data_IF_166692697575
#
_entry.id   IF_166692697575
#
_cell.length_a   1.000
_cell.length_b   1.000
_cell.length_c   1.000
_cell.angle_alpha   90.00
_cell.angle_beta   90.00
_cell.angle_gamma   90.00
#
_symmetry.space_group_name_H-M   'P 1'
#
loop_
_entity.id
_entity.type
_entity.pdbx_description
1 polymer ?
#
# COMPACT_ATOMS: atom_id res chain seq x y z
N UNK A 1 -10.85 -7.93 7.82
CA UNK A 1 -10.13 -7.30 9.37
C UNK A 1 -10.88 -6.01 9.31
N UNK A 2 -11.82 -4.84 8.83
CA UNK A 2 -12.85 -4.34 9.08
C UNK A 2 -14.04 -5.00 9.63
N UNK A 3 -14.50 -6.07 9.20
CA UNK A 3 -15.63 -6.81 9.32
C UNK A 3 -15.81 -7.26 10.59
N UNK A 4 -14.28 -7.45 10.98
CA UNK A 4 -13.99 -8.40 12.62
C UNK A 4 -14.11 -6.86 13.81
N UNK A 5 -13.75 -6.24 13.16
CA UNK A 5 -14.09 -5.09 14.27
C UNK A 5 -15.26 -4.66 14.41
N UNK A 6 -15.95 -4.49 13.38
CA UNK A 6 -17.36 -3.77 13.58
C UNK A 6 -18.54 -5.45 13.98
N UNK A 7 -18.01 -6.64 13.81
CA UNK A 7 -18.63 -7.79 14.29
C UNK A 7 -18.38 -7.33 15.44
N UNK A 8 -17.20 -7.04 16.22
CA UNK A 8 -16.94 -6.82 17.58
C UNK A 8 -17.77 -5.45 18.66
N UNK A 9 -17.86 -4.73 17.86
CA UNK A 9 -18.24 -3.28 18.25
C UNK A 9 -19.90 -3.95 18.34
N UNK A 10 -20.76 -4.45 17.26
CA UNK A 10 -21.83 -5.23 17.48
C UNK A 10 -22.16 -5.98 18.10
N UNK A 11 -21.14 -6.11 18.76
CA UNK A 11 -21.57 -7.52 19.97
C UNK A 11 -21.68 -8.90 19.38
N UNK A 12 -21.77 -9.05 18.34
CA UNK A 12 -21.50 -10.28 17.29
C UNK A 12 -22.79 -10.07 15.90
N UNK A 13 -24.00 -9.31 16.39
CA UNK A 13 -24.93 -9.02 15.06
C UNK A 13 -25.47 -7.82 15.64
N UNK A 14 -25.90 -6.75 13.96
CA UNK A 14 -27.00 -6.37 14.32
C UNK A 14 -28.15 -6.04 13.21
N UNK A 15 -28.81 -5.43 13.22
CA UNK A 15 -29.73 -5.35 12.06
C UNK A 15 -29.79 -4.16 11.02
N UNK A 16 -30.52 -3.52 9.88
CA UNK A 16 -30.64 -2.62 9.47
C UNK A 16 -30.78 -1.44 10.09
N UNK A 17 -31.82 -1.57 10.95
CA UNK A 17 -32.51 -1.13 11.67
C UNK A 17 -31.63 -0.01 12.67
N UNK A 18 -30.85 -1.23 13.15
CA UNK A 18 -29.74 -0.70 14.23
C UNK A 18 -28.84 0.72 13.81
N UNK A 19 -28.83 0.84 12.65
CA UNK A 19 -27.25 1.09 11.64
C UNK A 19 -27.95 3.16 11.60
N UNK A 20 -28.34 3.50 12.93
CA UNK A 20 -28.19 5.12 12.79
C UNK A 20 -27.14 5.63 12.12
N UNK A 21 -27.14 7.14 11.88
CA UNK A 21 -26.03 7.94 11.33
C UNK A 21 -25.06 7.89 12.87
N UNK A 22 -25.77 7.91 14.84
CA UNK A 22 -24.78 8.19 15.52
C UNK A 22 -24.59 6.33 15.87
N UNK A 23 -24.90 5.43 15.76
CA UNK A 23 -24.18 4.56 16.05
C UNK A 23 -23.17 3.80 14.94
N UNK A 24 -23.21 4.13 13.69
CA UNK A 24 -21.97 4.25 12.69
C UNK A 24 -20.92 5.25 12.66
N UNK A 25 -21.45 6.33 13.75
CA UNK A 25 -20.52 7.18 13.73
C UNK A 25 -19.56 6.73 14.93
N UNK A 26 -20.31 6.08 16.30
CA UNK A 26 -20.49 5.21 17.41
C UNK A 26 -18.81 4.38 17.21
N UNK A 27 -18.72 3.81 15.53
CA UNK A 27 -17.92 2.96 15.24
C UNK A 27 -16.67 3.44 14.97
N UNK A 28 -16.59 4.39 14.63
CA UNK A 28 -15.45 5.66 14.30
C UNK A 28 -14.51 5.67 15.81
N UNK A 29 -15.23 6.12 16.44
CA UNK A 29 -14.77 6.52 18.02
C UNK A 29 -14.59 4.96 18.84
N UNK A 30 -14.96 3.98 18.87
CA UNK A 30 -14.87 2.66 19.16
C UNK A 30 -13.65 2.59 18.75
N UNK A 31 -13.51 2.67 17.04
CA UNK A 31 -12.06 2.47 16.46
C UNK A 31 -10.75 3.23 16.90
N UNK A 32 -11.41 4.21 17.22
CA UNK A 32 -10.36 5.24 17.90
C UNK A 32 -9.55 4.57 19.19
N UNK A 33 -10.44 4.14 19.92
CA UNK A 33 -10.02 4.14 21.59
C UNK A 33 -9.46 2.39 21.30
N UNK A 34 -9.57 1.53 20.04
CA UNK A 34 -8.01 0.26 20.46
C UNK A 34 -6.92 1.09 20.06
N UNK A 35 -6.00 -0.11 20.81
CA UNK A 35 -4.99 -0.26 20.89
C UNK A 35 -4.91 -0.94 19.49
N UNK A 36 -3.12 -0.43 18.86
CA UNK A 36 -2.88 -1.80 18.22
C UNK A 36 -1.88 -2.72 18.05
N UNK A 37 -1.50 -3.64 17.64
CA UNK A 37 -0.36 -4.73 18.04
C UNK A 37 0.90 -4.52 18.94
N UNK A 38 0.79 -3.07 18.59
CA UNK A 38 2.43 -2.48 19.09
C UNK A 38 2.61 -1.35 19.89
N UNK A 39 0.89 -1.94 21.33
CA UNK A 39 0.66 -1.03 22.03
C UNK A 39 0.44 0.78 22.05
N UNK A 40 0.20 0.94 20.71
CA UNK A 40 -0.20 2.73 20.75
C UNK A 40 -1.67 2.79 20.39
N UNK A 41 -2.56 3.68 19.83
CA UNK A 41 -3.57 3.75 19.90
C UNK A 41 -3.63 3.96 18.11
N UNK A 42 -5.05 3.35 17.71
CA UNK A 42 -5.18 3.32 16.13
C UNK A 42 -5.22 4.67 15.42
N UNK A 43 -4.62 4.54 14.61
CA UNK A 43 -4.44 6.38 13.73
C UNK A 43 -5.83 6.32 12.83
N UNK A 44 -5.95 7.75 13.27
CA UNK A 44 -7.17 8.22 12.32
C UNK A 44 -7.54 7.70 11.04
N UNK A 45 -6.04 7.77 10.25
CA UNK A 45 -6.17 6.93 8.87
C UNK A 45 -6.57 5.93 8.71
N UNK A 46 -6.64 4.76 10.02
CA UNK A 46 -6.39 3.38 9.85
C UNK A 46 -8.24 3.43 9.77
N UNK A 47 -8.49 4.06 10.93
CA UNK A 47 -10.42 4.35 11.80
C UNK A 47 -10.87 4.84 10.47
N UNK A 48 -10.70 5.60 9.58
CA UNK A 48 -11.63 6.47 8.66
C UNK A 48 -11.44 5.64 7.44
N UNK A 49 -10.11 4.37 7.11
CA UNK A 49 -10.57 3.31 6.15
C UNK A 49 -11.37 2.78 6.62
N UNK A 50 -11.85 2.12 7.99
CA UNK A 50 -12.67 1.55 8.28
C UNK A 50 -13.86 1.75 8.41
N UNK A 51 -14.53 2.82 8.67
CA UNK A 51 -16.03 3.55 8.36
C UNK A 51 -15.63 3.88 7.18
N UNK A 52 -15.10 3.98 6.01
CA UNK A 52 -15.19 4.19 4.19
C UNK A 52 -15.53 2.91 3.77
N UNK A 53 -14.69 1.69 4.26
CA UNK A 53 -15.89 0.30 4.07
C UNK A 53 -17.40 0.71 4.88
N UNK A 54 -17.47 0.56 5.62
CA UNK A 54 -18.67 0.15 6.63
C UNK A 54 -19.73 1.66 5.63
N UNK A 55 -18.97 2.53 5.16
CA UNK A 55 -19.74 3.84 3.93
C UNK A 55 -19.99 2.95 2.75
N UNK A 56 -19.42 1.74 2.29
CA UNK A 56 -19.53 1.70 1.19
C UNK A 56 -20.46 0.22 1.49
N UNK A 57 -20.95 -0.61 2.27
CA UNK A 57 -21.64 -1.61 2.81
C UNK A 57 -23.03 -0.70 2.63
N UNK A 58 -23.47 0.47 3.16
CA UNK A 58 -24.64 1.44 3.58
C UNK A 58 -24.98 1.71 2.30
N UNK A 59 -24.08 2.02 0.97
CA UNK A 59 -24.37 2.74 -0.14
C UNK A 59 -24.92 1.35 -0.54
N UNK A 60 -24.48 0.45 -0.82
CA UNK A 60 -24.82 -1.19 -0.93
C UNK A 60 -26.00 -1.47 -1.02
N UNK A 61 -26.07 -1.76 0.53
CA UNK A 61 -27.74 -2.17 1.43
C UNK A 61 -28.74 -0.91 0.53
N UNK A 62 -28.54 0.47 0.63
CA UNK A 62 -29.34 1.56 0.29
C UNK A 62 -29.53 1.06 -1.23
N UNK A 63 -28.61 0.92 -2.64
CA UNK A 63 -28.77 0.41 -3.52
C UNK A 63 -29.64 -0.86 -3.85
N UNK A 64 -29.75 -1.62 -3.20
CA UNK A 64 -30.36 -2.87 -3.47
C UNK A 64 -31.40 -2.92 -2.16
N UNK A 65 -32.03 -1.48 -1.60
CA UNK A 65 -33.47 -1.26 -1.19
C UNK A 65 -33.84 -2.06 0.17
N UNK A 66 -32.27 -2.71 1.33
CA UNK A 66 -32.30 -3.23 1.96
C UNK A 66 -32.51 -2.01 3.17
N UNK A 67 -31.86 -0.93 2.96
CA UNK A 67 -32.27 0.28 4.12
C UNK A 67 -33.29 1.25 3.14
N UNK A 68 -33.64 2.01 4.10
CA UNK A 68 -34.64 3.47 3.27
C UNK A 68 -34.03 4.52 2.91
N UNK A 69 -32.83 4.92 3.83
CA UNK A 69 -32.08 5.85 3.48
C UNK A 69 -30.43 5.91 3.18
N UNK A 70 -29.85 6.68 2.60
CA UNK A 70 -28.45 6.33 2.65
C UNK A 70 -27.64 7.17 3.44
N UNK A 71 -27.47 7.24 4.86
CA UNK A 71 -26.56 7.17 5.74
C UNK A 71 -25.22 7.67 5.57
N UNK A 72 -24.61 6.97 4.56
CA UNK A 72 -23.05 7.04 4.26
C UNK A 72 -22.64 8.51 3.89
N UNK A 73 -23.21 9.05 3.36
CA UNK A 73 -22.87 10.79 3.48
C UNK A 73 -22.67 11.45 5.02
N UNK A 74 -23.85 11.33 5.31
CA UNK A 74 -23.80 12.26 7.21
C UNK A 74 -22.95 11.53 7.63
N UNK A 75 -22.00 10.88 7.76
CA UNK A 75 -20.90 10.18 8.67
C UNK A 75 -19.63 11.11 8.64
N UNK A 76 -18.94 11.20 8.77
CA UNK A 76 -18.09 12.34 9.53
C UNK A 76 -16.27 11.34 9.81
N UNK A 77 -15.29 11.66 9.00
CA UNK A 77 -13.85 11.13 8.73
C UNK A 77 -13.75 11.77 10.34
N UNK A 78 -12.65 11.36 11.22
CA UNK A 78 -11.59 11.97 12.05
C UNK A 78 -10.70 12.98 11.62
N UNK A 79 -10.67 13.77 12.03
CA UNK A 79 -9.49 14.33 11.93
C UNK A 79 -8.01 13.82 11.71
N UNK A 80 -7.40 13.90 10.84
CA UNK A 80 -5.92 13.00 10.35
C UNK A 80 -5.29 14.86 10.54
N UNK A 81 -4.02 13.92 11.37
CA UNK A 81 -3.06 14.79 11.32
C UNK A 81 -2.15 14.44 10.40
N UNK A 82 -1.72 16.07 9.73
CA UNK A 82 -1.05 15.84 8.44
C UNK A 82 0.68 15.51 9.22
N UNK A 83 0.85 14.14 8.68
CA UNK A 83 1.86 13.59 8.91
C UNK A 83 3.03 14.11 7.67
N UNK A 84 4.85 14.86 7.87
CA UNK A 84 5.29 15.11 6.42
C UNK A 84 6.02 14.08 6.35
N UNK A 85 5.70 13.42 5.40
CA UNK A 85 6.21 12.32 4.27
C UNK A 85 7.62 12.55 4.34
N UNK A 86 8.41 11.68 4.89
CA UNK A 86 10.35 11.78 5.24
C UNK A 86 10.69 10.76 3.75
N UNK A 87 11.93 11.98 3.06
CA UNK A 87 12.25 11.19 1.73
C UNK A 87 13.16 10.59 1.87
N UNK A 88 14.28 10.66 1.38
CA UNK A 88 15.69 10.58 1.64
C UNK A 88 16.02 11.61 0.04
N UNK A 89 16.82 12.60 0.69
CA UNK A 89 17.55 13.16 -0.57
C UNK A 89 18.61 12.23 -1.39
N UNK A 90 19.04 13.43 -2.50
CA UNK A 90 19.80 12.64 -3.25
C UNK A 90 21.57 12.56 -2.81
N UNK A 91 21.96 13.38 -1.61
CA UNK A 91 22.92 13.04 -1.10
C UNK A 91 22.84 11.49 -0.01
N UNK A 92 21.53 11.41 0.51
CA UNK A 92 21.70 10.51 1.38
C UNK A 92 21.14 9.17 0.90
N UNK A 93 20.54 9.15 -0.69
CA UNK A 93 20.80 7.78 -1.51
C UNK A 93 22.50 7.91 -1.54
N UNK A 94 22.99 8.81 -2.19
CA UNK A 94 24.41 8.56 -2.25
C UNK A 94 25.45 7.38 -1.13
N UNK A 95 25.24 8.83 -0.15
CA UNK A 95 25.27 8.38 1.24
C UNK A 95 24.98 6.16 1.80
N UNK A 96 24.05 6.21 1.06
CA UNK A 96 23.51 4.60 1.28
C UNK A 96 24.00 3.92 0.37
N UNK A 97 24.62 4.35 -0.72
CA UNK A 97 25.40 3.33 -1.63
C UNK A 97 26.56 3.37 -1.75
N UNK A 98 27.02 4.03 -0.43
CA UNK A 98 28.65 3.99 0.00
C UNK A 98 28.64 3.21 1.19
N UNK A 99 27.62 3.32 2.08
CA UNK A 99 27.70 2.50 3.20
C UNK A 99 27.79 0.83 3.28
N UNK A 100 28.73 -0.01 3.80
CA UNK A 100 28.88 -1.36 3.69
C UNK A 100 27.29 -1.86 3.89
N UNK A 101 27.06 -3.20 3.64
CA UNK A 101 25.69 -3.69 3.70
C UNK A 101 26.35 -5.43 3.46
N UNK A 102 25.65 -5.99 5.12
CA UNK A 102 25.90 -7.74 5.03
C UNK A 102 25.39 -8.23 3.99
N UNK A 103 23.95 -7.78 3.35
CA UNK A 103 23.05 -8.25 2.73
C UNK A 103 23.06 -7.23 1.01
N UNK A 104 24.39 -7.89 0.44
CA UNK A 104 24.54 -6.93 -0.84
C UNK A 104 23.31 -6.82 -1.67
N UNK A 105 22.04 -7.71 -1.95
CA UNK A 105 21.38 -8.06 -2.70
C UNK A 105 20.14 -7.32 -2.31
N UNK A 106 19.93 -6.94 -0.72
CA UNK A 106 19.06 -6.55 -0.25
C UNK A 106 19.08 -4.41 -0.73
N UNK A 107 20.96 -4.51 -0.42
CA UNK A 107 21.27 -2.80 -1.04
C UNK A 107 21.11 -2.45 -1.89
N UNK A 108 21.15 -3.45 -3.43
CA UNK A 108 21.20 -3.27 -4.39
C UNK A 108 19.83 -3.20 -5.01
N UNK A 109 18.61 -3.75 -4.50
CA UNK A 109 16.95 -3.68 -4.80
C UNK A 109 16.45 -2.32 -3.77
N UNK A 110 16.99 -2.01 -2.49
CA UNK A 110 16.26 -0.23 -2.25
C UNK A 110 17.04 0.66 -2.72
N UNK A 111 18.34 0.79 -3.35
CA UNK A 111 19.03 1.68 -4.31
C UNK A 111 18.04 2.08 -5.51
N UNK A 112 17.68 0.24 -6.53
CA UNK A 112 16.90 0.02 -7.47
C UNK A 112 15.43 0.62 -7.46
N UNK A 113 14.69 0.69 -5.66
CA UNK A 113 13.64 1.33 -5.45
C UNK A 113 13.54 2.86 -5.70
N UNK A 114 14.75 3.35 -5.38
CA UNK A 114 15.24 4.91 -5.20
C UNK A 114 15.03 5.16 -6.80
N UNK A 115 16.00 4.47 -7.70
CA UNK A 115 15.87 5.00 -9.41
C UNK A 115 14.85 5.12 -10.14
N UNK A 116 13.65 3.59 -9.81
CA UNK A 116 12.89 3.25 -10.55
C UNK A 116 11.57 3.41 -10.07
N UNK A 117 11.68 4.24 -8.53
CA UNK A 117 10.39 3.87 -7.81
C UNK A 117 9.61 2.81 -7.84
N UNK A 118 10.17 1.56 -8.19
CA UNK A 118 9.39 0.47 -7.98
C UNK A 118 9.00 -0.43 -6.71
N UNK A 119 7.72 -0.68 -6.95
CA UNK A 119 7.48 -1.09 -5.18
C UNK A 119 8.69 -2.50 -4.85
N UNK A 120 8.89 -2.62 -3.63
CA UNK A 120 9.32 -3.80 -3.06
C UNK A 120 8.58 -5.55 -4.15
N UNK A 121 7.70 -5.61 -3.29
CA UNK A 121 6.86 -6.85 -4.18
C UNK A 121 6.94 -6.91 -5.73
N UNK A 122 7.12 -5.92 -6.86
CA UNK A 122 7.55 -5.65 -7.81
C UNK A 122 9.20 -5.97 -8.59
N UNK A 123 9.78 -5.88 -7.07
CA UNK A 123 11.15 -5.78 -7.53
C UNK A 123 11.34 -7.18 -7.48
N UNK A 124 11.17 -7.86 -5.92
CA UNK A 124 11.51 -9.25 -6.09
C UNK A 124 10.74 -9.96 -7.12
N UNK A 125 9.58 -9.45 -8.05
CA UNK A 125 8.96 -10.16 -8.87
C UNK A 125 9.86 -10.10 -10.63
N UNK A 126 11.11 -8.97 -10.34
CA UNK A 126 11.41 -8.57 -11.79
C UNK A 126 12.50 -9.83 -11.96
N UNK A 127 12.14 -10.15 -12.81
CA UNK A 127 12.90 -11.22 -14.17
C UNK A 127 13.71 -10.41 -15.42
N UNK A 128 15.04 -11.25 -15.43
CA UNK A 128 15.60 -10.45 -16.79
C UNK A 128 15.05 -10.61 -17.98
N UNK A 129 13.82 -11.32 -18.54
CA UNK A 129 13.55 -11.47 -19.61
C UNK A 129 12.55 -9.97 -19.37
N UNK A 130 11.93 -9.39 -18.57
CA UNK A 130 11.42 -8.32 -18.25
C UNK A 130 12.10 -7.01 -18.96
N UNK A 131 13.35 -7.01 -18.76
CA UNK A 131 14.51 -5.86 -19.21
C UNK A 131 14.95 -6.47 -20.79
N UNK A 132 14.50 -5.38 -21.24
CA UNK A 132 14.52 -5.64 -23.00
C UNK A 132 15.08 -4.07 -23.44
N UNK A 133 15.79 -4.20 -24.79
CA UNK A 133 16.14 -2.76 -25.13
C UNK A 133 15.08 -2.19 -25.76
N UNK A 134 14.92 -0.90 -25.55
CA UNK A 134 14.06 -0.02 -26.08
C UNK A 134 14.49 0.40 -27.76
N UNK A 135 13.75 0.68 -28.55
CA UNK A 135 14.00 1.10 -30.02
C UNK A 135 14.94 2.26 -30.58
N UNK A 136 15.16 3.45 -29.52
CA UNK A 136 16.26 3.86 -29.05
C UNK A 136 17.49 3.43 -28.75
N UNK A 137 17.83 1.60 -28.43
CA UNK A 137 18.87 1.62 -28.23
C UNK A 137 19.42 1.72 -26.83
N UNK A 138 18.06 2.18 -25.65
CA UNK A 138 17.98 2.53 -24.28
C UNK A 138 17.85 0.83 -23.59
N UNK A 139 17.80 1.12 -22.20
CA UNK A 139 17.37 -0.19 -21.78
C UNK A 139 16.08 0.09 -21.31
N UNK A 140 14.84 -0.93 -20.82
CA UNK A 140 13.77 -0.43 -20.74
C UNK A 140 13.08 -1.71 -19.89
N UNK A 141 12.07 -1.49 -18.84
CA UNK A 141 11.62 -2.83 -18.17
C UNK A 141 10.08 -2.55 -18.38
N UNK A 142 9.87 -3.60 -18.93
CA UNK A 142 8.11 -4.28 -19.06
C UNK A 142 7.90 -4.71 -18.11
N UNK A 143 6.93 -4.53 -17.19
CA UNK A 143 6.48 -5.00 -16.14
C UNK A 143 4.66 -4.55 -15.93
N UNK A 144 4.32 -5.62 -15.45
CA UNK A 144 2.77 -5.83 -14.73
C UNK A 144 2.46 -5.78 -13.24
N UNK A 145 2.70 -4.18 -12.74
CA UNK A 145 2.90 -4.24 -11.42
C UNK A 145 1.46 -4.75 -10.22
N UNK A 146 1.76 -5.61 -9.43
CA UNK A 146 1.55 -6.29 -8.34
C UNK A 146 -0.14 -5.66 -7.95
N UNK A 147 0.25 -4.83 -7.22
CA UNK A 147 -1.02 -4.46 -7.12
C UNK A 147 -1.96 -3.65 -8.08
N UNK A 148 -1.84 -3.00 -8.72
CA UNK A 148 -3.23 -2.63 -9.96
C UNK A 148 -3.19 -3.70 -10.82
N UNK A 149 -2.50 -4.55 -11.43
CA UNK A 149 -2.25 -5.13 -12.68
C UNK A 149 -2.14 -4.41 -13.89
N UNK A 150 -1.83 -3.29 -13.50
CA UNK A 150 -1.40 -2.71 -14.56
C UNK A 150 0.37 -2.79 -15.45
N UNK A 151 -0.15 -3.13 -16.34
CA UNK A 151 1.18 -3.28 -17.73
C UNK A 151 1.95 -1.92 -17.53
N UNK A 152 3.02 -1.85 -17.36
CA UNK A 152 3.61 -0.70 -17.51
C UNK A 152 4.75 -1.19 -18.50
N UNK A 153 5.74 0.11 -19.46
CA UNK A 153 7.16 0.13 -19.77
C UNK A 153 7.76 1.22 -19.25
N UNK A 154 8.84 1.16 -18.75
CA UNK A 154 9.59 2.32 -17.64
C UNK A 154 11.26 2.23 -18.01
N UNK A 155 11.69 3.70 -18.60
CA UNK A 155 13.21 3.33 -18.59
C UNK A 155 13.80 2.98 -17.74
N UNK A 156 15.01 2.21 -18.03
CA UNK A 156 15.78 1.84 -17.46
C UNK A 156 16.87 2.49 -17.27
N UNK A 157 17.87 3.45 -16.20
CA UNK A 157 19.30 4.07 -16.56
C UNK A 157 20.26 3.03 -16.44
N UNK A 158 21.62 3.23 -16.55
CA UNK A 158 22.80 2.97 -16.78
C UNK A 158 22.78 2.24 -15.29
N UNK A 159 22.47 3.57 -14.56
CA UNK A 159 22.86 3.07 -13.08
C UNK A 159 21.90 2.18 -12.20
N UNK A 160 20.90 2.20 -12.80
CA UNK A 160 20.11 1.09 -12.44
C UNK A 160 20.46 -0.36 -12.69
N UNK A 161 20.67 -0.33 -14.38
CA UNK A 161 20.45 -1.61 -15.12
C UNK A 161 21.94 -2.51 -13.80
N UNK A 162 22.80 -1.51 -13.85
CA UNK A 162 24.08 -2.07 -13.42
C UNK A 162 24.06 -2.37 -11.34
N UNK A 163 22.78 -1.70 -11.25
CA UNK A 163 22.65 -2.48 -9.76
C UNK A 163 21.69 -3.68 -9.66
N UNK A 164 21.25 -3.70 -10.93
CA UNK A 164 21.07 -5.69 -11.30
C UNK A 164 21.75 -6.92 -11.57
N UNK A 165 23.28 -6.47 -11.61
CA UNK A 165 24.41 -6.99 -11.72
C UNK A 165 24.44 -7.46 -13.43
N UNK A 166 25.36 -8.79 -13.27
CA UNK A 166 25.27 -9.52 -15.01
C UNK A 166 24.34 -10.20 -15.45
N UNK A 167 24.14 -10.08 -16.01
CA UNK A 167 22.48 -10.87 -16.96
C UNK A 167 22.58 -12.18 -16.57
N UNK A 168 21.80 -12.80 -16.05
CA UNK A 168 21.11 -14.31 -16.17
C UNK A 168 19.84 -14.34 -16.73
N UNK A 169 19.37 -15.91 -16.28
CA UNK A 169 17.67 -16.35 -16.46
C UNK A 169 17.08 -16.13 -15.07
N UNK A 170 16.15 -15.57 -15.53
CA UNK A 170 14.71 -15.75 -14.10
C UNK A 170 15.04 -14.35 -13.22
N UNK A 171 15.07 -14.13 -11.93
CA UNK A 171 15.12 -13.40 -10.94
C UNK A 171 16.02 -12.72 -10.93
N UNK A 172 15.97 -11.10 -11.20
CA UNK A 172 16.80 -9.91 -11.50
C UNK A 172 17.81 -9.80 -9.51
N UNK A 173 17.46 -9.67 -8.69
CA UNK A 173 17.50 -9.54 -7.36
C UNK A 173 17.21 -10.95 -6.51
N UNK A 174 18.14 -12.77 -7.01
CA UNK A 174 17.58 -13.92 -6.36
C UNK A 174 18.25 -13.41 -4.81
N UNK A 175 17.50 -14.37 -3.89
CA UNK A 175 17.41 -14.23 -2.44
C UNK A 175 16.87 -13.38 -1.71
N UNK A 176 16.16 -12.15 -2.78
CA UNK A 176 15.13 -11.19 -2.46
C UNK A 176 13.75 -11.97 -1.39
N UNK A 177 13.53 -11.80 -0.38
CA UNK A 177 12.13 -12.21 0.05
C UNK A 177 11.73 -10.88 0.80
N UNK A 178 10.32 -11.36 1.10
CA UNK A 178 9.27 -10.49 1.72
C UNK A 178 9.66 -10.42 3.69
#
# INVERSE_FOLDING_TARGET
VAYKHFEKYCGGSCTFDDLTVEYCQGFLTYMLSLNTHNGGKMMASTANNNLNKLKCVLRQAYEERRIKENIAPRLKHAKEASIRREFLTLDEVKMLADTPCEKPVVKSAALFSCLTGLRISDIIRLQWENIIKAADGGWCMHIVTKKTRTEAILPLSDEALALCGGRSAGQVFKGLTQ
#
